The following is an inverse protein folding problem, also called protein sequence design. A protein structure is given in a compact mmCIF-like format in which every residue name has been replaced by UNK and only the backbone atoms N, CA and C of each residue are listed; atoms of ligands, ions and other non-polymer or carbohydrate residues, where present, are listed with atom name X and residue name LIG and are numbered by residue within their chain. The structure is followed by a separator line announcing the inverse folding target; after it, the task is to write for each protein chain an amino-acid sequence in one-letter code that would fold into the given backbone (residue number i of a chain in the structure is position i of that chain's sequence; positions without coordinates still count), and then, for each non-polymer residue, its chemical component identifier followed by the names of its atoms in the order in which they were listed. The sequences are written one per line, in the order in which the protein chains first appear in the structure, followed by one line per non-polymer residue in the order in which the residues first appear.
data_IF_343127704306
#
_entry.id   IF_343127704306
#
_cell.length_a   1.000
_cell.length_b   1.000
_cell.length_c   1.000
_cell.angle_alpha   90.00
_cell.angle_beta   90.00
_cell.angle_gamma   90.00
#
_symmetry.space_group_name_H-M   'P 1'
#
loop_
_entity.id
_entity.type
_entity.pdbx_description
1 polymer ?
#
# COMPACT_ATOMS: atom_id res chain seq x y z
N UNK A 1 16.29 0.78 0.22
CA UNK A 1 15.63 2.03 -0.71
C UNK A 1 14.16 1.23 -1.35
N UNK A 2 12.94 2.05 -1.13
CA UNK A 2 11.92 1.90 -1.48
C UNK A 2 11.74 2.37 -2.69
N UNK A 3 11.26 1.35 -3.40
CA UNK A 3 10.45 1.87 -4.75
C UNK A 3 8.74 1.39 -5.02
N UNK A 4 7.84 1.96 -6.39
CA UNK A 4 6.47 1.56 -6.29
C UNK A 4 6.67 0.28 -6.50
N UNK A 5 7.30 -0.50 -7.18
CA UNK A 5 7.04 -1.32 -6.93
C UNK A 5 6.87 -2.25 -5.49
N UNK A 6 7.68 -2.20 -4.59
CA UNK A 6 7.70 -2.49 -3.43
C UNK A 6 6.50 -2.32 -2.87
N UNK A 7 5.86 -0.97 -2.94
CA UNK A 7 5.01 -0.64 -2.30
C UNK A 7 3.28 -1.39 -3.00
N UNK A 8 3.87 -2.30 -4.09
CA UNK A 8 2.44 -2.96 -4.09
C UNK A 8 2.24 -4.08 -3.21
N UNK A 9 3.60 -4.82 -3.21
CA UNK A 9 3.89 -5.86 -2.34
C UNK A 9 3.22 -5.62 -0.99
N UNK A 10 3.66 -4.00 -0.59
CA UNK A 10 3.80 -4.15 0.56
C UNK A 10 2.24 -4.05 1.36
N UNK A 11 1.33 -3.16 0.04
CA UNK A 11 -0.25 -3.10 0.33
C UNK A 11 -1.00 -4.55 0.36
N UNK A 12 -0.22 -6.06 -0.27
CA UNK A 12 -0.65 -6.68 -0.50
C UNK A 12 -0.47 -7.75 1.01
N UNK A 13 0.98 -7.90 1.79
CA UNK A 13 1.01 -7.65 2.42
C UNK A 13 0.44 -7.63 3.68
N UNK A 14 0.01 -5.92 3.93
CA UNK A 14 -0.86 -5.41 5.06
C UNK A 14 -2.39 -6.33 4.81
N UNK A 15 -2.78 -6.48 3.30
CA UNK A 15 -3.65 -6.83 3.09
C UNK A 15 -4.26 -8.38 3.77
N UNK A 16 -3.04 -8.96 3.54
CA UNK A 16 -2.99 -10.55 3.87
C UNK A 16 -2.87 -10.62 5.34
N UNK A 17 -1.94 -9.63 6.09
CA UNK A 17 -2.11 -9.77 7.61
C UNK A 17 -2.91 -9.32 8.00
N UNK A 18 -3.77 -8.37 7.83
CA UNK A 18 -5.13 -7.74 8.69
C UNK A 18 -6.66 -7.89 8.61
N UNK A 19 -6.48 -8.53 6.80
CA UNK A 19 -7.46 -9.07 5.93
C UNK A 19 -8.19 -7.66 5.35
N UNK A 20 -9.73 -7.16 5.29
CA UNK A 20 -10.17 -5.58 4.50
C UNK A 20 -9.63 -4.72 5.54
N UNK A 21 -8.59 -3.92 4.20
CA UNK A 21 -8.31 -3.28 5.64
C UNK A 21 -8.83 -1.11 5.05
N UNK A 22 -8.77 -0.25 5.35
CA UNK A 22 -8.72 1.16 5.15
C UNK A 22 -6.93 1.75 5.00
N UNK A 23 -7.20 2.80 3.80
CA UNK A 23 -6.20 3.01 3.31
C UNK A 23 -5.12 3.50 4.32
N UNK A 24 -5.54 4.17 5.72
CA UNK A 24 -4.62 4.47 6.69
C UNK A 24 -4.02 2.80 7.60
N UNK A 25 -4.83 1.87 7.43
CA UNK A 25 -4.38 1.16 8.12
C UNK A 25 -3.39 0.11 7.47
N UNK A 26 -3.54 0.11 6.15
CA UNK A 26 -2.35 -0.45 4.78
C UNK A 26 -1.69 0.28 5.28
N UNK A 27 -1.11 1.92 5.30
CA UNK A 27 -0.18 2.74 5.26
C UNK A 27 0.23 2.61 6.96
N UNK A 28 -0.35 2.76 8.11
CA UNK A 28 0.10 2.00 9.38
C UNK A 28 1.36 1.11 9.58
N UNK A 29 0.47 -0.34 8.75
CA UNK A 29 1.17 -1.32 8.37
C UNK A 29 2.76 -1.23 7.52
N UNK A 30 2.38 -0.75 6.64
CA UNK A 30 3.79 -0.08 6.11
C UNK A 30 4.58 0.27 6.57
N UNK A 31 4.28 1.30 7.39
CA UNK A 31 5.01 2.08 8.20
C UNK A 31 5.45 1.56 8.93
N UNK A 32 5.17 0.58 9.83
CA UNK A 32 4.99 0.01 11.34
C UNK A 32 6.74 -1.14 10.52
N UNK A 33 6.51 -1.78 9.20
CA UNK A 33 6.70 -2.70 9.07
C UNK A 33 8.31 -2.44 8.04
N UNK A 34 8.23 -1.21 7.77
CA UNK A 34 9.24 -0.84 6.30
C UNK A 34 9.75 0.58 6.53
N UNK A 35 9.68 1.22 7.42
CA UNK A 35 10.13 2.68 7.89
C UNK A 35 11.43 2.96 7.46
N UNK A 36 12.66 1.81 7.38
CA UNK A 36 14.02 2.26 7.03
C UNK A 36 13.81 2.11 5.62
N UNK A 37 13.16 1.72 5.00
CA UNK A 37 13.17 1.53 3.52
C UNK A 37 12.42 2.55 2.96
N UNK A 38 11.28 3.17 3.86
CA UNK A 38 10.92 4.69 3.38
C UNK A 38 12.05 5.70 3.37
N UNK A 39 12.48 5.95 5.07
CA UNK A 39 13.80 6.74 5.14
C UNK A 39 14.34 6.73 3.71
N UNK A 40 15.14 5.94 3.66
CA UNK A 40 15.91 6.00 2.47
C UNK A 40 15.28 5.56 0.79
N UNK A 41 14.49 6.17 1.04
CA UNK A 41 13.81 6.08 -0.49
C UNK A 41 13.98 8.05 -1.48
N UNK A 42 14.60 8.67 -0.86
CA UNK A 42 14.88 9.89 -1.13
C UNK A 42 13.33 10.50 -1.67
N UNK A 43 12.98 11.02 -2.54
CA UNK A 43 11.99 12.01 -2.81
C UNK A 43 10.45 10.82 -2.57
N UNK A 44 10.49 9.66 -2.61
CA UNK A 44 9.47 8.90 -2.37
C UNK A 44 9.11 8.71 -0.84
N UNK A 45 9.79 8.57 0.30
CA UNK A 45 10.17 9.08 1.22
C UNK A 45 8.37 10.55 1.29
N UNK A 46 8.72 11.34 0.96
CA UNK A 46 8.01 12.16 0.93
C UNK A 46 6.47 12.29 0.37
N UNK A 47 6.13 11.35 -0.58
CA UNK A 47 5.45 11.20 -1.44
C UNK A 47 4.75 9.50 -1.24
N UNK A 48 5.30 8.36 -0.23
CA UNK A 48 4.59 6.99 -0.61
C UNK A 48 3.38 7.06 -0.20
N UNK A 49 2.84 7.55 0.51
CA UNK A 49 1.11 7.68 1.10
C UNK A 49 0.27 7.43 -0.34
N UNK A 50 1.09 8.62 -0.89
CA UNK A 50 0.19 8.74 -2.43
C UNK A 50 0.63 8.00 -3.61
N UNK A 51 1.76 7.33 -3.73
CA UNK A 51 2.09 6.26 -4.57
C UNK A 51 1.61 4.78 -4.05
N UNK A 52 1.59 4.63 -2.73
CA UNK A 52 0.51 3.81 -1.89
C UNK A 52 -0.57 3.60 -2.88
N UNK A 53 -1.57 4.49 -2.80
CA UNK A 53 -2.70 4.53 -3.41
C UNK A 53 -2.68 4.52 -4.91
N UNK A 54 -1.63 4.83 -5.67
CA UNK A 54 -1.82 4.01 -7.19
C UNK A 54 -1.02 2.62 -7.27
N UNK A 55 -0.24 2.23 -6.18
CA UNK A 55 0.13 0.84 -6.24
C UNK A 55 -1.41 -0.24 -5.81
N UNK A 56 -2.33 0.52 -5.30
CA UNK A 56 -3.28 -0.06 -4.88
C UNK A 56 -4.44 0.18 -6.08
N UNK A 57 -4.41 1.25 -6.91
CA UNK A 57 -4.84 1.44 -8.38
C UNK A 57 -4.91 0.29 -8.85
N UNK A 58 -3.16 -0.34 -9.50
CA UNK A 58 -2.86 -0.61 -10.02
C UNK A 58 -3.09 -2.24 -9.76
N UNK A 59 -2.94 -2.62 -8.66
CA UNK A 59 -3.09 -3.45 -8.37
C UNK A 59 -4.87 -4.46 -8.44
N UNK A 60 -5.52 -2.95 -8.53
CA UNK A 60 -7.17 -3.25 -8.55
C UNK A 60 -7.05 -3.55 -10.34
N UNK A 61 -6.60 -2.83 -11.13
CA UNK A 61 -6.39 -3.11 -12.47
C UNK A 61 -5.91 -4.65 -12.95
N UNK A 62 -4.66 -4.91 -12.21
CA UNK A 62 -4.50 -6.14 -12.36
C UNK A 62 -5.55 -7.05 -11.52
N UNK A 63 -6.27 -7.16 -11.22
CA UNK A 63 -7.54 -8.32 -10.66
C UNK A 63 -6.82 -9.12 -9.39
N UNK A 64 -5.93 -8.18 -8.31
CA UNK A 64 -5.08 -8.57 -7.25
C UNK A 64 -6.46 -8.35 -5.81
N UNK A 65 -6.84 -6.99 -6.08
CA UNK A 65 -7.96 -6.40 -5.08
C UNK A 65 -8.90 -5.85 -5.64
N UNK A 66 -9.88 -5.42 -4.62
CA UNK A 66 -11.26 -4.81 -4.93
C UNK A 66 -11.29 -4.07 -3.54
N UNK A 67 -12.20 -2.71 -4.16
CA UNK A 67 -11.87 -1.26 -3.27
C UNK A 67 -13.31 -1.25 -3.29
N UNK A 68 -14.34 -0.79 -1.62
CA UNK A 68 -15.20 -0.44 -1.46
C UNK A 68 -15.44 1.01 -0.91
N UNK A 69 -16.56 1.38 -0.51
CA UNK A 69 -17.14 2.72 0.20
C UNK A 69 -16.26 3.88 -0.29
N UNK A 70 -16.26 4.31 -1.91
CA UNK A 70 -15.41 5.06 -2.18
C UNK A 70 -13.98 5.15 -2.46
N UNK A 71 -13.25 3.93 -2.23
CA UNK A 71 -11.74 3.60 -2.37
C UNK A 71 -11.45 3.14 -1.06
N UNK A 72 -12.07 3.70 -0.01
CA UNK A 72 -11.45 3.64 1.35
C UNK A 72 -11.10 2.45 2.25
N UNK A 73 -11.79 1.23 1.71
CA UNK A 73 -11.79 0.12 2.06
C UNK A 73 -11.05 -0.81 1.08
N UNK A 74 -9.82 -1.33 1.36
CA UNK A 74 -9.62 -2.04 0.43
C UNK A 74 -9.16 -3.86 0.88
N UNK A 75 -9.84 -4.74 -0.02
CA UNK A 75 -9.82 -6.20 0.41
C UNK A 75 -8.91 -6.75 -0.70
N UNK A 76 -8.36 -7.97 -0.87
CA UNK A 76 -7.75 -8.95 -1.48
C UNK A 76 -9.26 -9.84 -2.89
N UNK A 77 -8.84 -10.04 -4.02
CA UNK A 77 -9.44 -11.21 -4.52
C UNK A 77 -9.00 -12.83 -4.36
#
# INVERSE_FOLDING_TARGET
MATSSDLKVWVVDALQSSGPATVPQIAKHIWDNHEAELRSSGNLFYTWQYAMRWAGQQLQMEGKLRKKGAGRTWFLL
#
